data_IF_352464789293
#
_entry.id   IF_352464789293
#
_cell.length_a   1.000
_cell.length_b   1.000
_cell.length_c   1.000
_cell.angle_alpha   90.00
_cell.angle_beta   90.00
_cell.angle_gamma   90.00
#
_symmetry.space_group_name_H-M   'P 1'
#
loop_
_entity.id
_entity.type
_entity.pdbx_description
1 polymer ?
#
# COMPACT_ATOMS: atom_id res chain seq x y z
N UNK A 1 50.25 -1.79 17.06
CA UNK A 1 49.15 -0.92 16.64
C UNK A 1 48.88 -0.82 15.00
N UNK A 2 48.62 -1.63 14.90
CA UNK A 2 48.35 -1.79 13.32
C UNK A 2 46.89 -2.73 12.86
N UNK A 3 46.17 -3.19 14.33
CA UNK A 3 45.12 -3.97 13.59
C UNK A 3 43.98 -3.35 13.86
N UNK A 4 43.28 -2.21 14.63
CA UNK A 4 42.17 -1.92 15.04
C UNK A 4 41.93 -0.92 13.93
N UNK A 5 41.98 -0.41 12.41
CA UNK A 5 42.10 -0.02 11.40
C UNK A 5 41.46 -1.30 10.54
N UNK A 6 42.07 -2.57 10.44
CA UNK A 6 42.08 -3.46 9.11
C UNK A 6 40.62 -4.12 9.87
N UNK A 7 40.29 -4.38 11.50
CA UNK A 7 39.43 -5.30 11.62
C UNK A 7 37.95 -4.30 11.36
N UNK A 8 38.28 -2.54 11.79
CA UNK A 8 37.35 -1.59 11.40
C UNK A 8 36.57 -1.70 9.89
N UNK A 9 37.33 -1.97 9.05
CA UNK A 9 37.50 -1.85 7.56
C UNK A 9 36.54 -2.97 7.26
N UNK A 10 37.32 -4.55 7.96
CA UNK A 10 36.86 -5.74 7.58
C UNK A 10 35.07 -5.68 8.62
N UNK A 11 34.53 -5.16 9.29
CA UNK A 11 33.58 -4.90 9.57
C UNK A 11 32.99 -3.50 8.66
N UNK A 12 33.13 -2.87 8.47
CA UNK A 12 32.88 -1.77 7.53
C UNK A 12 32.36 -2.56 6.24
N UNK A 13 32.87 -3.59 5.87
CA UNK A 13 32.52 -4.39 4.40
C UNK A 13 31.63 -5.33 5.17
N UNK A 14 31.50 -6.11 5.61
CA UNK A 14 30.62 -7.01 6.02
C UNK A 14 29.65 -6.12 5.66
N UNK A 15 29.28 -5.06 6.56
CA UNK A 15 28.16 -4.20 6.81
C UNK A 15 27.45 -3.48 5.70
N UNK A 16 28.13 -3.46 4.80
CA UNK A 16 28.17 -2.85 3.52
C UNK A 16 27.33 -4.46 2.82
N UNK A 17 28.17 -5.23 2.65
CA UNK A 17 27.83 -6.48 1.75
C UNK A 17 25.96 -7.19 2.62
N UNK A 18 26.75 -7.03 4.09
CA UNK A 18 24.54 -6.91 4.72
C UNK A 18 23.63 -6.12 4.14
N UNK A 19 24.13 -4.97 3.76
CA UNK A 19 23.17 -4.03 3.22
C UNK A 19 22.88 -4.30 1.71
N UNK A 20 24.09 -4.79 0.58
CA UNK A 20 23.76 -4.99 -0.74
C UNK A 20 22.79 -6.55 -0.62
N UNK A 21 23.00 -7.51 0.35
CA UNK A 21 22.23 -8.43 0.23
C UNK A 21 20.80 -8.22 0.81
N UNK A 22 20.67 -7.65 1.73
CA UNK A 22 19.10 -7.13 2.19
C UNK A 22 18.69 -6.38 0.74
N UNK A 23 19.23 -5.55 -0.10
CA UNK A 23 18.48 -4.76 -1.16
C UNK A 23 18.40 -5.58 -2.05
N UNK A 24 19.14 -6.19 -2.21
CA UNK A 24 19.50 -8.17 -3.53
C UNK A 24 18.17 -8.90 -2.92
N UNK A 25 17.49 -9.17 -1.63
CA UNK A 25 16.44 -9.77 -1.20
C UNK A 25 15.13 -9.16 -1.53
N UNK A 26 15.46 -8.16 -0.88
CA UNK A 26 14.32 -7.12 -1.81
C UNK A 26 13.35 -6.70 -2.67
N UNK A 27 15.15 -6.98 -3.70
CA UNK A 27 14.71 -6.78 -5.05
C UNK A 27 14.27 -7.99 -5.61
N UNK A 28 14.72 -9.15 -4.91
CA UNK A 28 14.11 -10.60 -5.64
C UNK A 28 12.79 -11.05 -4.87
N UNK A 29 12.16 -10.83 -3.75
CA UNK A 29 10.87 -10.93 -3.17
C UNK A 29 9.71 -10.04 -3.84
N UNK A 30 10.21 -8.53 -4.30
CA UNK A 30 9.47 -7.82 -5.41
C UNK A 30 9.50 -8.60 -6.37
N UNK A 31 10.33 -9.07 -7.36
CA UNK A 31 9.94 -9.59 -8.85
C UNK A 31 9.64 -10.86 -8.40
N UNK A 32 9.15 -11.78 -6.91
CA UNK A 32 8.58 -13.07 -7.29
C UNK A 32 7.22 -12.31 -6.98
N UNK A 33 6.93 -11.21 -6.35
CA UNK A 33 5.42 -11.18 -6.04
C UNK A 33 4.80 -10.70 -7.53
N UNK A 34 5.34 -9.71 -8.30
CA UNK A 34 4.43 -9.18 -9.27
C UNK A 34 4.21 -10.57 -10.48
N UNK A 35 5.89 -11.67 -10.04
CA UNK A 35 5.13 -12.92 -10.95
C UNK A 35 3.87 -13.50 -10.79
N UNK A 36 3.39 -13.57 -9.33
CA UNK A 36 2.37 -14.10 -9.30
C UNK A 36 0.82 -13.82 -9.99
N UNK A 37 1.07 -12.67 -10.54
CA UNK A 37 -0.19 -11.80 -11.60
C UNK A 37 -0.16 -12.51 -13.08
N UNK A 38 -0.68 -13.52 -13.29
CA UNK A 38 -0.53 -14.15 -14.88
C UNK A 38 -1.23 -13.37 -16.04
N UNK A 39 -1.45 -13.73 -16.60
CA UNK A 39 -1.74 -13.08 -18.03
C UNK A 39 -3.52 -13.13 -17.90
N UNK A 40 -3.91 -14.07 -17.63
CA UNK A 40 -4.97 -14.31 -17.32
C UNK A 40 -5.84 -13.34 -15.76
N UNK A 41 -4.96 -13.20 -15.24
CA UNK A 41 -5.04 -12.37 -13.81
C UNK A 41 -5.37 -11.11 -13.99
N UNK A 42 -4.27 -11.11 -14.76
CA UNK A 42 -4.32 -9.36 -15.81
C UNK A 42 -5.83 -8.89 -16.67
N UNK A 43 -6.10 -10.19 -17.38
CA UNK A 43 -6.96 -10.08 -18.37
C UNK A 43 -8.23 -9.69 -17.57
N UNK A 44 -8.63 -11.02 -15.96
CA UNK A 44 -9.69 -10.33 -15.17
C UNK A 44 -9.63 -8.82 -15.02
N UNK A 45 -8.32 -8.42 -14.47
CA UNK A 45 -8.12 -7.17 -13.52
C UNK A 45 -8.67 -5.90 -14.15
N UNK A 46 -8.43 -6.31 -15.42
CA UNK A 46 -9.29 -5.01 -16.54
C UNK A 46 -10.37 -4.99 -16.61
N UNK A 47 -11.45 -5.64 -16.00
CA UNK A 47 -12.65 -5.59 -15.73
C UNK A 47 -12.83 -5.23 -14.55
N UNK A 48 -12.45 -5.25 -13.49
CA UNK A 48 -12.02 -4.35 -12.50
C UNK A 48 -11.42 -2.87 -12.28
N UNK A 49 -10.44 -3.01 -13.24
CA UNK A 49 -10.62 -0.98 -13.29
C UNK A 49 -11.26 -0.63 -14.26
N UNK A 50 -12.17 -1.16 -14.95
CA UNK A 50 -13.39 -0.34 -15.84
C UNK A 50 -12.89 -0.35 -17.70
N UNK A 51 -11.70 -1.12 -17.59
CA UNK A 51 -11.30 -1.44 -19.28
C UNK A 51 -11.27 -2.44 -20.06
N UNK A 52 -12.51 -3.58 -19.88
CA UNK A 52 -12.82 -4.30 -20.64
C UNK A 52 -12.74 -4.73 -21.95
N UNK A 53 -12.59 -3.74 -22.70
CA UNK A 53 -12.74 -3.14 -24.30
C UNK A 53 -11.11 -3.42 -24.83
N UNK A 54 -9.90 -3.32 -23.99
CA UNK A 54 -8.70 -3.73 -23.79
C UNK A 54 -8.21 -5.47 -23.74
N UNK A 55 -8.90 -6.67 -23.26
CA UNK A 55 -9.07 -7.94 -22.94
C UNK A 55 -8.39 -8.50 -24.12
N UNK A 56 -8.99 -8.47 -25.21
CA UNK A 56 -8.12 -9.38 -26.22
C UNK A 56 -6.59 -8.74 -26.59
N UNK A 57 -6.11 -7.48 -26.41
CA UNK A 57 -5.35 -7.23 -27.07
C UNK A 57 -4.05 -7.30 -25.57
N UNK A 58 -4.23 -7.13 -24.41
CA UNK A 58 -4.06 -7.95 -23.37
C UNK A 58 -3.50 -9.19 -23.33
N UNK A 59 -4.65 -9.97 -23.26
CA UNK A 59 -4.62 -11.90 -23.55
C UNK A 59 -3.60 -11.84 -25.00
N UNK A 60 -3.66 -11.39 -26.08
CA UNK A 60 -3.41 -11.91 -26.93
C UNK A 60 -1.27 -11.28 -26.51
N UNK A 61 -1.17 -10.58 -26.13
CA UNK A 61 -0.07 -9.96 -26.04
C UNK A 61 0.61 -10.47 -24.45
N UNK A 62 -0.19 -11.39 -24.37
CA UNK A 62 -0.01 -11.97 -22.89
C UNK A 62 1.11 -11.40 -21.57
N UNK A 63 0.15 -10.36 -21.41
CA UNK A 63 0.43 -9.26 -20.51
C UNK A 63 0.36 -9.96 -19.25
N UNK A 64 1.37 -9.96 -18.59
CA UNK A 64 1.38 -10.28 -16.80
C UNK A 64 1.80 -8.83 -16.17
N UNK A 65 1.83 -9.72 -14.70
CA UNK A 65 2.39 -8.65 -13.46
C UNK A 65 3.37 -7.81 -13.75
N UNK A 66 4.59 -7.99 -14.34
CA UNK A 66 6.07 -7.86 -14.13
C UNK A 66 5.97 -7.02 -15.79
N UNK A 67 4.87 -7.08 -16.98
CA UNK A 67 5.04 -6.09 -17.89
C UNK A 67 4.31 -4.82 -17.59
N UNK A 68 2.97 -5.23 -16.38
CA UNK A 68 2.15 -4.12 -15.73
C UNK A 68 3.69 -2.92 -15.28
N UNK A 69 3.93 -4.06 -14.49
CA UNK A 69 5.18 -2.98 -14.01
C UNK A 69 5.82 -2.20 -14.37
N UNK A 70 6.67 -2.32 -15.31
CA UNK A 70 7.63 -2.33 -16.50
C UNK A 70 7.06 -1.26 -17.34
N UNK A 71 5.25 -1.47 -17.77
CA UNK A 71 4.76 -0.58 -19.11
C UNK A 71 5.65 0.60 -19.05
N UNK A 72 5.51 0.79 -20.60
CA UNK A 72 5.94 1.55 -21.07
C UNK A 72 4.81 2.12 -22.26
N UNK A 73 4.82 4.15 -22.33
CA UNK A 73 3.73 4.26 -22.90
C UNK A 73 3.18 3.78 -24.64
N UNK A 74 4.65 3.41 -24.67
CA UNK A 74 4.66 2.97 -26.41
C UNK A 74 3.71 1.51 -26.19
N UNK A 75 4.39 0.64 -25.20
CA UNK A 75 3.47 -0.44 -25.32
C UNK A 75 1.84 -0.54 -25.07
N UNK A 76 1.27 0.55 -24.39
CA UNK A 76 0.02 0.70 -24.25
C UNK A 76 -0.41 1.62 -25.43
N UNK A 77 0.29 1.95 -26.54
CA UNK A 77 -0.30 2.49 -27.72
C UNK A 77 -0.48 1.04 -28.63
N UNK A 78 0.69 0.01 -28.36
CA UNK A 78 0.77 -1.24 -29.04
C UNK A 78 -0.54 -2.02 -28.84
N UNK A 79 -0.81 -1.82 -27.53
CA UNK A 79 -1.98 -2.20 -26.71
C UNK A 79 -3.53 -1.68 -27.55
N UNK A 80 -3.37 -0.73 -28.36
CA UNK A 80 -4.22 0.37 -29.30
C UNK A 80 -4.75 1.03 -27.31
N UNK A 81 -4.30 1.25 -26.41
CA UNK A 81 -5.10 2.07 -25.04
C UNK A 81 -4.34 3.54 -25.96
N UNK A 82 -5.05 3.90 -26.81
CA UNK A 82 -4.93 5.51 -27.34
C UNK A 82 -5.41 6.92 -26.53
N UNK A 83 -6.42 6.50 -25.45
CA UNK A 83 -7.01 7.48 -24.66
C UNK A 83 -5.98 7.89 -23.37
N UNK A 84 -5.84 9.33 -23.35
CA UNK A 84 -5.01 9.84 -22.11
C UNK A 84 -5.34 9.70 -21.01
N UNK A 85 -7.04 9.61 -20.83
CA UNK A 85 -7.94 9.26 -19.74
C UNK A 85 -7.78 7.35 -19.21
N UNK A 86 -7.51 6.53 -19.95
CA UNK A 86 -7.03 5.63 -20.00
C UNK A 86 -5.99 5.20 -19.50
N UNK A 87 -4.95 5.90 -19.97
CA UNK A 87 -3.36 6.01 -19.58
C UNK A 87 -3.25 6.20 -18.12
N UNK A 88 -3.89 7.60 -17.73
CA UNK A 88 -4.43 7.76 -16.63
C UNK A 88 -4.55 6.87 -15.49
N UNK A 89 -6.00 6.09 -15.85
CA UNK A 89 -6.56 4.75 -15.22
C UNK A 89 -5.68 3.97 -15.14
N UNK A 90 -4.85 3.14 -15.73
CA UNK A 90 -3.65 2.15 -16.20
C UNK A 90 -2.78 2.70 -15.01
N UNK A 91 -2.28 3.70 -15.01
CA UNK A 91 -1.33 4.64 -13.97
C UNK A 91 -1.98 4.48 -12.79
N UNK A 92 -2.86 4.77 -12.31
CA UNK A 92 -3.40 4.62 -11.24
C UNK A 92 -3.64 3.14 -10.39
N UNK A 93 -3.73 2.73 -11.87
CA UNK A 93 -4.38 1.08 -11.61
C UNK A 93 -3.13 0.53 -10.97
N UNK A 94 -2.13 0.79 -11.66
CA UNK A 94 -0.33 0.01 -11.54
C UNK A 94 -0.03 0.84 -10.13
N UNK A 95 0.09 2.12 -10.00
CA UNK A 95 -0.08 2.00 -8.45
C UNK A 95 -0.63 1.95 -7.45
N UNK A 96 -1.85 1.49 -7.57
CA UNK A 96 -2.29 0.45 -6.12
C UNK A 96 -2.02 -0.89 -6.28
N UNK A 97 -1.62 -1.31 -7.27
CA UNK A 97 -1.02 -2.77 -6.93
C UNK A 97 0.18 -2.71 -6.22
N UNK A 98 1.06 -1.48 -6.72
CA UNK A 98 2.21 -1.24 -6.55
C UNK A 98 2.17 -0.93 -4.74
N UNK A 99 1.33 -0.60 -4.18
CA UNK A 99 1.27 -0.11 -2.89
C UNK A 99 0.45 -1.39 -2.04
N UNK A 100 0.02 -2.16 -2.59
CA UNK A 100 -0.58 -3.37 -1.96
C UNK A 100 0.21 -4.46 -2.38
N UNK A 101 1.38 -4.41 -2.45
CA UNK A 101 3.03 -5.18 -2.97
C UNK A 101 2.28 -6.32 -3.75
N UNK A 102 1.42 -6.03 -4.81
CA UNK A 102 0.87 -6.85 -6.32
C UNK A 102 0.40 -7.89 -5.69
N UNK A 103 -0.26 -7.83 -4.29
CA UNK A 103 -1.47 -8.92 -3.83
C UNK A 103 -2.30 -8.80 -4.67
N UNK A 104 -2.82 -10.43 -5.40
CA UNK A 104 -3.86 -11.24 -6.12
C UNK A 104 -5.23 -10.39 -5.50
N UNK A 105 -5.61 -10.18 -4.30
CA UNK A 105 -6.53 -9.91 -4.15
C UNK A 105 -7.05 -8.73 -3.04
N UNK A 106 -5.77 -7.64 -3.65
CA UNK A 106 -5.91 -6.38 -3.21
C UNK A 106 -7.11 -5.64 -3.41
N UNK A 107 -8.10 -5.60 -4.57
CA UNK A 107 -9.32 -5.06 -5.41
C UNK A 107 -10.65 -5.37 -4.43
N UNK A 108 -11.08 -4.41 -4.22
CA UNK A 108 -12.51 -4.80 -3.18
C UNK A 108 -13.36 -5.04 -4.33
N UNK A 109 -13.94 -6.04 -4.39
CA UNK A 109 -15.59 -5.97 -5.55
C UNK A 109 -17.29 -5.71 -4.61
N UNK A 110 -16.75 -6.26 -3.89
CA UNK A 110 -18.09 -6.08 -2.60
C UNK A 110 -17.73 -4.95 -1.55
N UNK A 111 -19.25 -4.54 -0.49
CA UNK A 111 -19.18 -3.60 0.08
C UNK A 111 -18.28 -4.55 1.22
N UNK A 112 -17.52 -3.61 2.19
CA UNK A 112 -17.26 -4.07 3.35
C UNK A 112 -16.86 -3.69 4.53
N UNK A 113 -17.47 -2.55 4.35
CA UNK A 113 -17.66 -1.43 5.43
C UNK A 113 -18.60 -0.26 5.13
N UNK A 114 -19.01 0.51 6.50
CA UNK A 114 -19.36 1.67 5.79
C UNK A 114 -19.00 2.99 5.36
N UNK A 115 -17.42 3.23 6.24
CA UNK A 115 -16.85 3.89 6.24
C UNK A 115 -15.51 3.89 5.68
N UNK A 116 -15.22 3.69 4.48
CA UNK A 116 -14.15 3.08 4.23
C UNK A 116 -12.89 4.43 4.31
N UNK A 117 -11.98 3.90 4.75
CA UNK A 117 -10.55 4.68 4.83
C UNK A 117 -9.97 5.13 3.49
N UNK A 118 -8.93 6.11 2.96
CA UNK A 118 -9.17 6.54 1.44
C UNK A 118 -8.38 5.54 0.91
N UNK A 119 -7.28 4.63 1.22
CA UNK A 119 -6.71 3.16 0.98
C UNK A 119 -7.72 2.55 0.47
N UNK A 120 -8.91 2.45 1.31
CA UNK A 120 -9.57 1.42 0.61
C UNK A 120 -10.06 1.72 -0.30
N UNK A 121 -10.76 3.25 -0.30
CA UNK A 121 -11.23 3.27 -1.35
C UNK A 121 -10.42 3.32 -2.93
N UNK A 122 -8.86 4.06 -2.41
CA UNK A 122 -8.13 2.96 -4.10
C UNK A 122 -7.84 1.88 -4.02
N UNK A 123 -8.60 0.85 -3.75
CA UNK A 123 -8.59 -0.47 -3.95
C UNK A 123 -10.26 -0.69 -4.76
N UNK A 124 -11.06 0.25 -4.44
CA UNK A 124 -12.71 0.02 -5.34
C UNK A 124 -12.40 -0.30 -6.83
N UNK A 125 -12.96 -1.40 -6.74
CA UNK A 125 -13.18 -2.18 -8.59
C UNK A 125 -14.43 -0.72 -9.45
N UNK A 126 -14.30 -0.52 -10.43
CA UNK A 126 -15.15 0.04 -11.18
C UNK A 126 -16.76 -0.42 -10.75
N UNK A 127 -16.60 -1.68 -10.47
CA UNK A 127 -18.06 -2.04 -10.35
C UNK A 127 -18.34 -2.11 -8.56
N UNK A 128 -17.58 -1.41 -7.41
CA UNK A 128 -17.56 -1.13 -6.61
C UNK A 128 -18.12 0.44 -6.48
N UNK A 129 -17.42 1.12 -7.61
CA UNK A 129 -17.82 2.52 -7.93
C UNK A 129 -19.25 2.73 -8.13
N UNK A 130 -19.43 1.61 -9.08
CA UNK A 130 -21.07 1.66 -9.65
C UNK A 130 -22.07 1.61 -8.82
N UNK A 131 -21.62 0.76 -7.37
CA UNK A 131 -22.41 0.04 -6.54
C UNK A 131 -22.49 1.46 -5.52
N UNK A 132 -21.72 2.45 -5.45
CA UNK A 132 -21.78 3.47 -4.66
C UNK A 132 -22.27 4.70 -5.00
N UNK A 133 -22.18 5.04 -6.72
CA UNK A 133 -23.09 5.58 -7.52
C UNK A 133 -24.57 5.06 -6.99
N UNK A 134 -25.35 4.32 -6.95
CA UNK A 134 -26.43 3.84 -5.78
C UNK A 134 -26.75 4.03 -5.17
N UNK A 135 -25.81 4.00 -3.72
CA UNK A 135 -26.43 4.10 -2.31
C UNK A 135 -26.05 5.85 -2.37
N UNK A 136 -25.84 6.31 -3.21
CA UNK A 136 -25.98 8.03 -3.34
C UNK A 136 -26.45 8.42 -4.68
N UNK A 137 -27.80 7.83 -4.25
CA UNK A 137 -29.25 8.23 -5.53
C UNK A 137 -28.63 8.52 -6.63
N UNK A 138 -27.92 7.96 -7.54
CA UNK A 138 -27.13 8.73 -8.23
C UNK A 138 -27.17 7.03 -9.98
N UNK A 139 -27.94 5.95 -8.92
CA UNK A 139 -28.47 4.67 -10.08
C UNK A 139 -28.30 4.78 -11.42
N UNK A 140 -29.22 5.42 -11.80
CA UNK A 140 -29.23 5.83 -13.22
C UNK A 140 -28.01 6.37 -14.23
N UNK A 141 -27.03 7.20 -13.74
CA UNK A 141 -26.16 6.85 -14.16
C UNK A 141 -24.64 6.32 -14.03
N UNK A 142 -25.10 5.55 -13.00
CA UNK A 142 -23.80 4.10 -12.76
C UNK A 142 -23.47 3.42 -14.20
N UNK A 143 -24.50 2.82 -14.95
CA UNK A 143 -24.21 2.20 -16.09
C UNK A 143 -23.31 2.82 -17.21
N UNK A 144 -23.02 4.53 -17.50
CA UNK A 144 -22.18 5.23 -18.40
C UNK A 144 -20.61 4.60 -17.61
N UNK A 145 -20.56 4.54 -16.43
CA UNK A 145 -18.84 3.65 -16.25
C UNK A 145 -18.20 2.70 -16.45
N UNK A 146 -19.22 1.64 -17.48
CA UNK A 146 -19.03 0.72 -18.20
C UNK A 146 -17.36 1.39 -19.08
N UNK A 147 -16.21 0.53 -19.43
CA UNK A 147 -15.59 1.34 -20.35
C UNK A 147 -14.90 2.52 -20.23
N UNK A 148 -15.02 2.64 -19.12
CA UNK A 148 -14.59 4.89 -18.59
C UNK A 148 -13.33 4.25 -17.62
N UNK A 149 -12.50 3.21 -17.61
CA UNK A 149 -11.36 3.29 -16.86
C UNK A 149 -11.69 3.77 -15.55
N UNK A 150 -12.84 4.26 -14.92
CA UNK A 150 -13.12 4.69 -13.45
C UNK A 150 -13.09 3.40 -12.48
N UNK A 151 -12.08 3.54 -11.31
CA UNK A 151 -12.02 2.99 -10.72
C UNK A 151 -11.25 3.64 -9.36
N UNK A 152 -11.67 3.34 -7.97
CA UNK A 152 -10.87 4.13 -6.71
C UNK A 152 -9.80 4.39 -7.28
N UNK A 153 -8.68 3.67 -7.55
CA UNK A 153 -7.17 4.45 -7.58
C UNK A 153 -7.21 5.37 -8.20
N UNK A 154 -7.84 5.57 -9.50
CA UNK A 154 -8.16 7.00 -10.03
C UNK A 154 -8.68 8.03 -9.55
N UNK A 155 -9.82 7.58 -8.76
CA UNK A 155 -10.44 8.71 -8.33
C UNK A 155 -9.60 9.53 -6.68
N UNK A 156 -8.92 8.55 -6.35
CA UNK A 156 -8.05 8.95 -4.80
C UNK A 156 -6.89 9.88 -5.34
N UNK A 157 -6.17 9.15 -6.32
CA UNK A 157 -4.63 9.41 -6.42
C UNK A 157 -4.20 10.38 -8.05
N UNK A 158 -5.35 10.49 -8.71
CA UNK A 158 -5.25 11.16 -9.97
C UNK A 158 -5.74 12.61 -9.67
N UNK A 159 -4.68 13.91 -9.41
CA UNK A 159 -5.14 15.45 -9.01
C UNK A 159 -5.79 15.52 -10.21
N UNK A 160 -5.80 15.36 -11.49
CA UNK A 160 -6.48 15.68 -12.77
C UNK A 160 -7.63 15.01 -12.50
N UNK A 161 -8.36 14.18 -12.16
CA UNK A 161 -9.62 13.65 -11.90
C UNK A 161 -10.42 14.30 -11.15
N UNK A 162 -11.47 15.22 -11.04
CA UNK A 162 -11.93 15.71 -10.46
C UNK A 162 -13.59 15.71 -10.67
N UNK A 163 -14.61 16.36 -9.82
CA UNK A 163 -16.06 16.03 -9.90
C UNK A 163 -16.26 16.68 -11.22
N UNK A 164 -15.69 17.41 -11.88
CA UNK A 164 -16.16 17.80 -13.27
C UNK A 164 -15.95 16.87 -14.54
N UNK A 165 -14.97 15.91 -14.39
CA UNK A 165 -14.61 14.54 -15.36
C UNK A 165 -15.29 13.79 -14.30
N UNK A 166 -16.32 13.20 -13.54
CA UNK A 166 -16.74 12.21 -13.04
C UNK A 166 -18.48 12.65 -13.92
N UNK A 167 -18.70 13.95 -13.85
CA UNK A 167 -19.57 14.12 -14.23
C UNK A 167 -19.83 14.14 -15.59
N UNK A 168 -18.56 14.42 -16.59
CA UNK A 168 -18.43 14.48 -17.97
C UNK A 168 -19.10 12.99 -18.18
N UNK A 169 -18.02 11.57 -17.48
CA UNK A 169 -17.94 10.42 -17.87
C UNK A 169 -19.29 9.80 -16.90
N UNK A 170 -20.35 10.25 -16.22
CA UNK A 170 -21.69 9.80 -15.97
C UNK A 170 -22.67 10.59 -17.01
N UNK A 171 -22.03 11.08 -18.12
CA UNK A 171 -22.75 11.91 -19.03
C UNK A 171 -24.09 12.63 -18.16
N UNK A 172 -23.89 13.51 -17.21
CA UNK A 172 -24.22 14.85 -16.55
C UNK A 172 -24.76 15.56 -17.35
N UNK A 173 -25.47 16.45 -17.92
CA UNK A 173 -25.12 17.67 -18.49
C UNK A 173 -24.69 19.15 -17.78
N UNK A 174 -24.34 20.01 -17.98
CA UNK A 174 -23.48 21.06 -17.00
C UNK A 174 -24.92 22.07 -16.50
N UNK A 175 -26.13 21.98 -17.03
CA UNK A 175 -27.22 22.73 -16.74
C UNK A 175 -27.88 21.77 -15.42
N UNK A 176 -27.43 20.67 -15.40
CA UNK A 176 -28.37 19.94 -14.32
C UNK A 176 -27.32 20.08 -12.96
N UNK A 177 -27.85 21.22 -12.72
CA UNK A 177 -26.62 21.76 -11.50
C UNK A 177 -27.44 21.17 -10.15
N UNK A 178 -28.16 20.84 -10.20
CA UNK A 178 -28.74 20.43 -8.91
C UNK A 178 -28.06 18.95 -8.34
N UNK A 179 -27.91 17.92 -9.53
CA UNK A 179 -27.18 17.04 -9.51
C UNK A 179 -25.92 16.78 -9.52
N UNK A 180 -25.30 17.82 -10.09
CA UNK A 180 -23.67 18.04 -9.83
C UNK A 180 -23.35 18.85 -8.27
N UNK A 181 -24.24 18.91 -7.82
CA UNK A 181 -23.64 19.22 -6.86
C UNK A 181 -23.94 18.27 -5.71
N UNK A 182 -25.22 17.61 -5.86
CA UNK A 182 -25.07 16.23 -5.30
C UNK A 182 -24.03 15.54 -5.50
N UNK A 183 -23.49 15.34 -6.98
CA UNK A 183 -22.13 14.11 -7.22
C UNK A 183 -21.31 14.82 -6.57
N UNK A 184 -20.50 16.27 -6.26
CA UNK A 184 -19.97 16.98 -5.48
C UNK A 184 -19.63 16.42 -4.49
N UNK A 185 -20.68 17.14 -3.56
CA UNK A 185 -20.80 16.45 -2.26
C UNK A 185 -20.65 15.51 -1.62
N UNK A 186 -21.27 14.16 -2.67
CA UNK A 186 -21.18 12.82 -1.95
C UNK A 186 -19.36 12.34 -2.89
N UNK A 187 -18.76 12.62 -3.79
CA UNK A 187 -17.52 12.78 -3.72
C UNK A 187 -16.67 13.28 -3.37
N UNK A 188 -16.69 14.04 -2.67
CA UNK A 188 -15.54 14.84 -1.65
C UNK A 188 -15.97 14.19 -0.69
N UNK A 189 -17.21 13.74 -0.10
CA UNK A 189 -16.77 12.81 0.92
C UNK A 189 -16.49 11.54 1.20
N UNK A 190 -16.32 11.06 0.20
CA UNK A 190 -15.80 9.80 -0.07
C UNK A 190 -14.18 9.88 -0.10
N UNK A 191 -13.55 10.62 -0.98
CA UNK A 191 -12.62 10.51 -1.23
C UNK A 191 -11.45 11.26 -0.04
N UNK A 192 -12.18 11.80 0.64
CA UNK A 192 -11.55 12.90 1.57
C UNK A 192 -10.93 14.18 1.83
N UNK A 193 -10.78 14.76 2.86
CA UNK A 193 -10.26 16.39 2.34
C UNK A 193 -8.54 16.29 1.87
N UNK A 194 -7.82 15.54 2.32
CA UNK A 194 -6.58 15.34 1.74
C UNK A 194 -6.42 15.37 0.30
N UNK A 195 -7.41 14.43 -0.31
CA UNK A 195 -7.36 14.14 -1.50
C UNK A 195 -8.40 15.44 -2.58
N UNK A 196 -9.42 15.78 -1.76
CA UNK A 196 -9.91 17.36 -1.95
C UNK A 196 -9.23 18.39 -2.43
N UNK A 197 -8.08 18.54 -0.98
CA UNK A 197 -7.12 19.55 -1.36
C UNK A 197 -6.18 19.74 -2.41
N UNK A 198 -5.98 18.49 -2.49
CA UNK A 198 -4.48 18.28 -3.89
C UNK A 198 -5.21 18.35 -5.40
N UNK A 199 -6.58 18.26 -5.44
CA UNK A 199 -7.11 18.33 -6.21
C UNK A 199 -7.54 20.18 -6.78
N UNK A 200 -7.91 20.60 -5.83
CA UNK A 200 -8.21 21.86 -5.51
C UNK A 200 -7.08 22.80 -6.01
N UNK A 201 -5.79 22.21 -5.22
CA UNK A 201 -4.30 22.90 -5.43
C UNK A 201 -3.93 22.80 -7.32
N UNK A 202 -4.11 21.35 -7.21
CA UNK A 202 -3.96 21.23 -9.09
C UNK A 202 -4.94 21.75 -10.03
N UNK A 203 -6.08 22.29 -9.79
CA UNK A 203 -6.68 23.35 -10.43
C UNK A 203 -6.11 24.61 -10.40
N UNK A 204 -5.76 25.31 -9.10
CA UNK A 204 -5.34 26.63 -9.14
C UNK A 204 -4.00 26.90 -10.08
N UNK A 205 -2.71 25.54 -10.39
CA UNK A 205 -2.11 25.88 -10.97
C UNK A 205 -2.68 26.51 -12.58
N UNK A 206 -1.31 27.33 -12.64
CA UNK A 206 -1.53 28.11 -14.10
C UNK A 206 -1.15 27.09 -15.36
N UNK A 207 -0.83 25.83 -14.96
CA UNK A 207 -0.62 24.93 -16.20
C UNK A 207 -1.62 23.68 -16.40
N UNK A 208 -3.25 24.28 -15.44
CA UNK A 208 -3.96 23.51 -15.30
C UNK A 208 -4.10 23.16 -17.14
N UNK A 209 -4.82 21.36 -17.28
CA UNK A 209 -5.40 20.89 -18.33
C UNK A 209 -6.38 20.19 -17.89
N UNK A 210 -7.64 20.38 -18.66
CA UNK A 210 -9.15 19.85 -18.08
C UNK A 210 -8.65 18.55 -18.84
N UNK A 211 -9.40 17.14 -18.07
CA UNK A 211 -9.42 16.10 -18.77
C UNK A 211 -10.51 15.96 -19.52
N UNK A 212 -9.88 15.48 -20.97
CA UNK A 212 -11.47 15.16 -21.96
C UNK A 212 -11.50 13.60 -22.32
N UNK A 213 -12.56 13.21 -22.07
CA UNK A 213 -13.09 11.81 -22.60
C UNK A 213 -12.32 10.96 -23.83
N UNK A 214 -12.18 12.32 -24.46
CA UNK A 214 -11.90 11.86 -26.09
C UNK A 214 -10.49 12.53 -26.49
N UNK A 215 -9.67 13.02 -26.04
CA UNK A 215 -7.90 13.35 -25.76
C UNK A 215 -7.16 12.09 -26.06
N UNK A 216 -7.08 11.72 -27.49
CA UNK A 216 -5.94 10.81 -26.97
C UNK A 216 -3.99 11.27 -27.22
N UNK A 217 -3.56 10.32 -26.76
CA UNK A 217 -1.79 10.17 -26.34
C UNK A 217 -1.23 10.27 -27.92
N UNK A 218 -0.44 11.48 -28.07
CA UNK A 218 0.57 11.57 -28.93
C UNK A 218 1.50 10.82 -29.30
N UNK A 219 1.73 9.93 -29.85
CA UNK A 219 2.81 8.97 -30.15
C UNK A 219 4.06 10.00 -30.42
N UNK A 220 5.06 9.51 -29.14
CA UNK A 220 6.67 10.61 -29.25
C UNK A 220 7.12 9.97 -31.09
N UNK A 221 7.28 11.01 -31.71
CA UNK A 221 7.92 11.07 -33.24
C UNK A 221 9.68 11.07 -33.16
N UNK A 222 10.16 9.80 -32.87
CA UNK A 222 11.71 9.83 -33.08
C UNK A 222 12.38 10.97 -34.12
N UNK A 223 12.53 12.09 -33.73
CA UNK A 223 13.23 13.31 -34.28
C UNK A 223 14.53 12.17 -35.37
N UNK A 224 13.97 12.13 -36.63
CA UNK A 224 15.58 11.33 -37.65
C UNK A 224 16.18 12.66 -37.92
N UNK A 225 17.32 13.11 -37.20
CA UNK A 225 17.59 14.12 -37.84
C UNK A 225 18.05 15.65 -36.60
N UNK A 226 19.59 14.88 -36.46
CA UNK A 226 20.71 15.63 -35.75
C UNK A 226 21.99 15.18 -35.74
N UNK A 227 22.63 15.03 -37.14
CA UNK A 227 24.21 14.49 -36.69
C UNK A 227 24.72 15.87 -36.67
N UNK A 228 25.34 15.30 -35.22
CA UNK A 228 26.09 16.34 -34.37
C UNK A 228 26.33 15.75 -33.38
N UNK A 229 27.63 15.14 -32.71
CA UNK A 229 27.64 14.86 -31.52
C UNK A 229 27.38 14.09 -30.49
N UNK A 230 28.93 12.93 -30.70
CA UNK A 230 28.79 11.86 -30.03
C UNK A 230 29.40 12.18 -28.95
N UNK A 231 28.77 12.31 -28.07
CA UNK A 231 28.90 12.22 -26.16
C UNK A 231 27.89 12.51 -25.47
N UNK A 232 27.44 10.84 -24.69
CA UNK A 232 26.72 10.45 -23.45
C UNK A 232 25.77 10.39 -24.16
N UNK A 233 26.01 8.43 -24.12
CA UNK A 233 24.66 8.01 -23.56
C UNK A 233 24.33 7.69 -22.55
N UNK A 234 23.18 9.13 -22.80
CA UNK A 234 22.11 8.81 -21.45
C UNK A 234 20.73 8.02 -21.82
N UNK A 235 20.90 6.87 -21.27
CA UNK A 235 20.14 5.59 -21.34
C UNK A 235 18.88 6.61 -21.78
N UNK A 236 18.36 6.44 -23.06
CA UNK A 236 16.90 6.44 -23.19
C UNK A 236 15.80 6.28 -21.98
N UNK A 237 15.24 7.14 -21.32
CA UNK A 237 14.78 6.97 -20.16
C UNK A 237 13.66 6.42 -20.34
N UNK A 238 13.25 5.20 -20.74
CA UNK A 238 11.97 4.98 -20.99
C UNK A 238 10.84 5.51 -20.39
N UNK A 239 9.47 6.15 -20.91
CA UNK A 239 8.61 6.66 -20.15
C UNK A 239 7.89 5.45 -19.61
N UNK A 240 7.83 4.88 -18.32
CA UNK A 240 6.94 4.54 -17.83
C UNK A 240 5.84 4.83 -17.58
N UNK A 241 4.58 4.24 -17.79
CA UNK A 241 3.06 5.02 -17.44
C UNK A 241 3.17 5.01 -15.90
N UNK A 242 3.74 3.99 -15.30
CA UNK A 242 3.67 4.26 -13.76
C UNK A 242 5.11 4.70 -13.40
N UNK A 243 5.66 5.97 -13.06
CA UNK A 243 7.25 6.15 -12.71
C UNK A 243 7.08 5.16 -11.49
N UNK A 244 8.48 4.84 -11.45
CA UNK A 244 8.68 4.26 -10.33
C UNK A 244 9.50 5.04 -9.08
N UNK A 245 9.25 6.17 -9.00
CA UNK A 245 9.62 6.92 -8.34
C UNK A 245 8.38 8.15 -7.54
N UNK A 246 7.03 7.16 -8.18
CA UNK A 246 6.16 8.04 -7.67
C UNK A 246 5.67 7.89 -5.91
N UNK A 247 5.90 8.99 -6.04
CA UNK A 247 5.56 9.55 -4.40
C UNK A 247 4.23 8.75 -3.94
N UNK A 248 4.18 7.91 -2.71
CA UNK A 248 3.44 7.26 -2.01
C UNK A 248 2.70 8.45 -1.22
N UNK A 249 1.06 7.97 -1.18
CA UNK A 249 0.65 8.70 -0.45
C UNK A 249 0.85 9.06 0.99
N UNK A 250 0.96 10.34 1.52
CA UNK A 250 1.58 10.78 3.38
C UNK A 250 0.43 10.29 3.96
N UNK A 251 -1.37 9.69 3.51
CA UNK A 251 -2.05 9.26 4.73
C UNK A 251 -1.52 8.06 5.46
N UNK A 252 -2.09 8.35 6.57
CA UNK A 252 -1.86 7.11 7.56
C UNK A 252 -2.72 6.08 7.17
N UNK A 253 -3.53 6.09 6.65
CA UNK A 253 -4.45 4.94 6.14
C UNK A 253 -3.76 4.13 5.33
N UNK A 254 -2.23 4.62 4.05
CA UNK A 254 -1.55 3.87 3.31
C UNK A 254 -0.62 3.16 4.19
N UNK A 255 -0.19 3.64 5.28
CA UNK A 255 0.84 3.06 5.79
C UNK A 255 0.68 2.08 6.95
N UNK A 256 -0.76 1.68 7.26
CA UNK A 256 -1.60 0.54 8.00
C UNK A 256 -0.24 -0.63 8.23
N UNK A 257 -0.34 -0.69 6.75
CA UNK A 257 0.43 -1.78 6.48
C UNK A 257 1.62 -2.39 6.96
N UNK A 258 2.90 -1.16 7.20
CA UNK A 258 4.11 -1.18 7.93
C UNK A 258 4.24 -1.13 9.38
N UNK A 259 3.06 -0.84 9.70
CA UNK A 259 3.14 -0.62 11.42
C UNK A 259 2.66 -1.56 12.15
N UNK A 260 2.85 -3.04 11.28
CA UNK A 260 1.99 -4.61 11.97
C UNK A 260 3.89 -4.80 12.66
N UNK A 261 5.00 -4.47 12.13
CA UNK A 261 6.03 -4.72 12.67
C UNK A 261 6.70 -3.41 13.68
N UNK A 262 6.52 -2.13 13.77
CA UNK A 262 6.86 -1.28 14.87
C UNK A 262 6.19 -1.46 16.32
N UNK A 263 3.93 -2.04 16.01
CA UNK A 263 3.64 -2.12 17.27
C UNK A 263 4.16 -3.59 17.70
N UNK A 264 4.65 -4.36 17.01
CA UNK A 264 5.35 -5.82 17.68
C UNK A 264 6.73 -5.47 18.43
N UNK A 265 7.15 -4.54 18.12
CA UNK A 265 8.53 -3.92 18.73
C UNK A 265 7.89 -3.38 20.09
N UNK A 266 6.96 -2.21 19.81
CA UNK A 266 6.34 -1.53 21.08
C UNK A 266 5.94 -2.44 22.00
N UNK A 267 5.47 -3.36 21.70
CA UNK A 267 4.89 -4.78 22.80
C UNK A 267 5.73 -5.65 23.65
N UNK A 268 7.17 -5.89 22.56
CA UNK A 268 8.44 -6.07 23.36
C UNK A 268 8.88 -5.32 24.38
N UNK A 269 9.29 -4.35 24.47
CA UNK A 269 9.20 -3.59 25.38
C UNK A 269 9.43 -3.62 26.42
N UNK A 270 7.33 -3.18 26.39
CA UNK A 270 6.21 -3.46 28.25
C UNK A 270 6.25 -4.22 28.21
N UNK A 271 6.41 -5.45 27.30
CA UNK A 271 6.80 -6.93 28.17
C UNK A 271 7.94 -6.97 29.14
N UNK A 272 9.23 -6.32 28.77
CA UNK A 272 10.50 -6.96 29.17
C UNK A 272 10.34 -5.83 30.82
N UNK A 273 10.04 -4.98 30.52
CA UNK A 273 9.55 -3.83 32.00
C UNK A 273 9.08 -5.20 33.01
N UNK A 274 7.89 -5.40 32.28
CA UNK A 274 7.04 -6.02 33.65
C UNK A 274 7.25 -7.41 33.62
N UNK A 275 8.17 -8.12 32.99
CA UNK A 275 9.27 -9.67 33.52
C UNK A 275 10.20 -9.08 34.62
N UNK A 276 10.98 -8.12 33.94
CA UNK A 276 11.83 -7.60 35.16
C UNK A 276 11.60 -6.97 36.61
N UNK A 277 9.72 -6.58 36.39
CA UNK A 277 9.29 -6.27 37.69
C UNK A 277 8.39 -7.60 38.40
N UNK A 278 8.09 -8.68 38.08
CA UNK A 278 7.85 -10.01 38.24
C UNK A 278 9.22 -10.52 38.80
N UNK A 279 10.43 -10.38 37.93
CA UNK A 279 11.19 -11.16 39.20
C UNK A 279 12.23 -10.71 40.15
N UNK A 280 11.69 -9.39 39.86
CA UNK A 280 12.25 -9.14 41.39
C UNK A 280 10.90 -9.06 42.40
N UNK A 281 9.94 -9.04 41.89
CA UNK A 281 8.59 -9.86 42.74
C UNK A 281 9.23 -10.99 43.26
N UNK A 282 9.55 -12.05 42.45
CA UNK A 282 9.70 -13.39 42.46
C UNK A 282 10.82 -13.81 43.76
N UNK A 283 11.84 -12.90 43.36
CA UNK A 283 13.02 -12.62 44.28
C UNK A 283 12.78 -12.32 45.62
N UNK A 284 12.13 -10.94 45.79
CA UNK A 284 11.10 -10.46 46.90
C UNK A 284 10.83 -11.92 47.72
N UNK A 285 9.55 -12.73 46.99
CA UNK A 285 9.11 -13.47 47.92
C UNK A 285 10.29 -15.12 48.16
N UNK A 286 11.12 -15.07 47.71
CA UNK A 286 12.25 -16.27 47.72
C UNK A 286 12.70 -15.37 48.70
N UNK A 287 12.84 -14.28 49.23
CA UNK A 287 14.07 -14.06 50.31
C UNK A 287 13.62 -13.81 51.75
N UNK A 288 11.86 -13.50 51.51
CA UNK A 288 11.07 -13.82 52.42
C UNK A 288 10.90 -15.20 53.23
N UNK A 289 10.47 -16.09 52.03
CA UNK A 289 10.26 -17.78 52.26
C UNK A 289 11.60 -17.90 52.94
N UNK A 290 12.86 -17.87 52.86
CA UNK A 290 14.09 -18.13 53.37
C UNK A 290 14.11 -17.60 54.35
N UNK A 291 13.60 -16.27 54.93
CA UNK A 291 13.63 -15.72 56.33
C UNK A 291 12.46 -16.86 57.21
N UNK A 292 11.60 -17.33 56.69
CA UNK A 292 10.58 -17.77 57.52
C UNK A 292 10.94 -19.30 57.33
N UNK A 293 11.79 -19.51 56.63
CA UNK A 293 11.95 -21.16 57.30
C UNK A 293 13.52 -20.79 58.23
N UNK A 294 13.81 -20.18 57.90
CA UNK A 294 14.92 -20.05 59.37
C UNK A 294 14.32 -19.83 60.58
N UNK A 295 13.36 -18.93 60.86
CA UNK A 295 12.16 -18.58 61.76
C UNK A 295 11.85 -19.91 62.11
N UNK A 296 11.83 -20.69 61.09
CA UNK A 296 10.92 -21.68 61.96
C UNK A 296 11.21 -22.98 62.37
N UNK A 297 12.63 -22.64 62.12
CA UNK A 297 14.29 -23.91 62.58
C UNK A 297 14.77 -22.95 63.78
N UNK A 298 14.40 -21.43 64.01
CA UNK A 298 15.11 -21.40 65.35
C UNK A 298 13.42 -21.62 66.48
N UNK A 299 12.47 -21.74 66.51
CA UNK A 299 11.56 -22.71 66.64
C UNK A 299 11.18 -23.99 67.19
N UNK A 300 11.78 -24.74 66.54
CA UNK A 300 12.36 -26.47 66.40
C UNK A 300 12.75 -26.60 67.37
N UNK A 301 14.34 -25.71 67.51
CA UNK A 301 15.09 -25.73 68.62
C UNK A 301 15.06 -25.32 69.40
N UNK A 302 13.99 -24.98 70.22
CA UNK A 302 13.35 -24.42 71.80
C UNK A 302 12.33 -25.41 71.98
N UNK A 303 11.81 -26.35 71.39
CA UNK A 303 10.49 -27.13 72.18
C UNK A 303 11.37 -28.84 72.40
N UNK A 304 12.93 -29.05 72.22
CA UNK A 304 13.59 -29.97 72.74
C UNK A 304 13.99 -29.80 74.41
N UNK A 305 13.17 -30.21 75.43
CA UNK A 305 13.92 -30.49 76.99
C UNK A 305 13.35 -31.75 77.36
N UNK A 306 13.98 -32.68 77.97
CA UNK A 306 14.19 -34.13 78.08
C UNK A 306 13.44 -34.96 79.11
N UNK A 307 13.26 -36.04 78.70
CA UNK A 307 12.80 -37.30 79.55
C UNK A 307 12.30 -37.80 80.83
N UNK A 308 11.38 -38.33 80.89
CA UNK A 308 12.07 -39.95 81.49
C UNK A 308 10.50 -40.58 81.52
N UNK A 309 10.08 -41.42 80.63
CA UNK A 309 10.85 -43.09 81.37
C UNK A 309 9.98 -43.51 82.56
N UNK A 310 9.34 -44.23 82.76
CA UNK A 310 8.82 -45.49 83.69
C UNK A 310 8.15 -46.64 83.03
N UNK A 311 8.32 -47.61 82.52
CA UNK A 311 8.08 -49.11 82.14
C UNK A 311 7.94 -49.39 83.79
N UNK A 312 7.46 -49.85 84.53
CA UNK A 312 6.62 -51.42 85.09
C UNK A 312 5.97 -51.91 86.19
N UNK A 313 5.65 -53.32 85.81
CA UNK A 313 4.82 -54.33 86.11
C UNK A 313 5.11 -54.06 88.36
N UNK A 314 3.58 -53.65 88.25
CA UNK A 314 3.10 -55.13 89.73
C UNK A 314 1.79 -54.19 90.63
#
# INVERSE_FOLDING_TARGET
MMCDASEMLAAALEQMDGIILALQSLGSEEEDAMGKLDYNWVTRWLDDIGLPQYKAQFDEGRVDGRMLHYMTVDDLLGLKVGSVLHHLSIKRAIQVLRINRYDPNCLRRRPTENNPTPAEICQWTNHRVMEWLRSVDLAEYAPNLRGSGVHGGLMGLEPRFNVETMALLLNIPPNKTLLRRHLANNFHLLIGSEAQRLKQEYLENSDYTVLTATAKVKPRRLSFGSFGTLRRKRQEMEEYVCPMDVQMPQSSSFHKGLCIYEDSLDQMEDSEGTVRQIGAFSEGINILTSMLKEDEFFRDASSRSPETSATDDN
#
